data_IF_380191541267
#
_entry.id   IF_380191541267
#
_cell.length_a   1.000
_cell.length_b   1.000
_cell.length_c   1.000
_cell.angle_alpha   90.00
_cell.angle_beta   90.00
_cell.angle_gamma   90.00
#
_symmetry.space_group_name_H-M   'P 1'
#
loop_
_entity.id
_entity.type
_entity.pdbx_description
1 polymer ?
#
# COMPACT_ATOMS: atom_id res chain seq x y z
N UNK A 1 18.79 13.00 -20.41
CA UNK A 1 17.32 13.16 -19.75
C UNK A 1 17.91 14.74 -19.15
N UNK A 2 16.89 16.06 -19.68
CA UNK A 2 17.44 17.46 -19.43
C UNK A 2 17.00 17.74 -17.84
N UNK A 3 16.45 16.99 -17.46
CA UNK A 3 15.43 17.20 -15.94
C UNK A 3 14.23 18.24 -16.36
N UNK A 4 14.21 18.67 -17.71
CA UNK A 4 12.62 19.14 -18.00
C UNK A 4 11.25 18.45 -17.83
N UNK A 5 11.06 17.19 -17.64
CA UNK A 5 10.06 16.34 -16.90
C UNK A 5 10.49 16.13 -15.16
N UNK A 6 10.83 16.75 -14.12
CA UNK A 6 10.96 16.84 -13.38
C UNK A 6 10.09 17.31 -12.55
N UNK A 7 9.02 16.85 -11.72
CA UNK A 7 7.93 17.26 -10.81
C UNK A 7 8.69 17.59 -9.55
N UNK A 8 8.96 18.53 -8.50
CA UNK A 8 8.60 18.66 -7.47
C UNK A 8 7.64 18.17 -6.69
N UNK A 9 7.43 17.62 -5.72
CA UNK A 9 6.25 17.78 -4.82
C UNK A 9 6.71 18.24 -3.55
N UNK A 10 6.44 19.78 -3.79
CA UNK A 10 6.62 20.51 -2.32
C UNK A 10 5.57 20.77 -1.22
N UNK A 11 4.51 20.48 -1.19
CA UNK A 11 3.60 20.93 -0.14
C UNK A 11 2.86 19.45 0.28
N UNK A 12 3.77 18.48 0.72
CA UNK A 12 3.65 17.19 1.05
C UNK A 12 3.86 17.11 2.63
N UNK A 13 3.41 16.90 3.47
CA UNK A 13 3.42 16.61 5.13
C UNK A 13 4.09 15.32 5.14
N UNK A 14 5.57 15.06 5.09
CA UNK A 14 6.09 13.89 6.49
C UNK A 14 5.35 12.66 4.82
N UNK A 15 5.88 13.03 3.57
CA UNK A 15 5.71 11.73 2.83
C UNK A 15 6.44 10.57 3.06
N UNK A 16 5.65 9.41 3.08
CA UNK A 16 6.74 8.09 2.85
C UNK A 16 6.43 6.95 2.34
N UNK A 17 4.91 6.92 1.72
CA UNK A 17 5.17 5.93 -0.05
C UNK A 17 4.60 6.41 -0.68
N UNK A 18 4.67 5.87 -1.58
CA UNK A 18 4.14 6.64 -3.08
C UNK A 18 3.67 5.55 -3.92
N UNK A 19 1.96 5.49 -4.07
CA UNK A 19 2.16 4.56 -5.16
C UNK A 19 1.32 5.03 -6.47
N UNK A 20 1.98 4.78 -7.68
CA UNK A 20 1.75 5.78 -9.16
C UNK A 20 0.30 4.39 -10.09
N UNK A 21 -0.78 5.52 -10.23
CA UNK A 21 -1.14 4.97 -11.32
C UNK A 21 -1.04 5.74 -12.42
N UNK A 22 -0.04 4.82 -13.45
CA UNK A 22 -0.08 5.78 -14.07
C UNK A 22 -1.06 5.08 -15.56
N UNK A 23 -1.92 4.59 -15.66
CA UNK A 23 -2.79 4.75 -16.92
C UNK A 23 -3.60 5.96 -16.39
N UNK A 24 -4.34 6.11 -15.20
CA UNK A 24 -5.35 7.01 -15.13
C UNK A 24 -4.67 8.44 -14.22
N UNK A 25 -3.36 8.21 -14.24
CA UNK A 25 -2.57 9.66 -14.12
C UNK A 25 -2.09 9.75 -12.53
N UNK A 26 -2.96 9.30 -11.69
CA UNK A 26 -2.91 9.14 -10.14
C UNK A 26 -2.01 8.68 -9.36
N UNK A 27 -1.51 9.71 -7.98
CA UNK A 27 -0.67 9.26 -7.02
C UNK A 27 -1.22 8.92 -5.83
N UNK A 28 -0.91 7.84 -4.76
CA UNK A 28 -1.58 7.65 -3.88
C UNK A 28 -0.32 7.78 -2.64
N UNK A 29 -0.59 8.81 -1.76
CA UNK A 29 1.01 8.92 -1.03
C UNK A 29 0.12 8.80 0.27
N UNK A 30 1.16 8.10 1.38
CA UNK A 30 1.01 8.36 2.92
C UNK A 30 1.52 9.33 3.37
N UNK A 31 1.04 10.26 4.02
CA UNK A 31 1.63 11.45 4.57
C UNK A 31 1.56 11.45 6.00
N UNK A 32 2.56 11.30 6.55
CA UNK A 32 2.25 10.50 8.26
C UNK A 32 1.73 11.25 9.65
N UNK A 33 1.00 10.62 10.14
CA UNK A 33 -0.11 11.35 10.86
C UNK A 33 -1.35 11.73 10.41
N UNK A 34 -1.43 12.24 8.96
CA UNK A 34 -2.68 12.58 8.56
C UNK A 34 -3.12 11.58 7.93
N UNK A 35 -2.68 10.70 6.46
CA UNK A 35 -3.49 9.78 6.09
C UNK A 35 -3.12 9.39 4.69
N UNK A 36 -4.12 8.65 3.72
CA UNK A 36 -3.61 8.58 2.87
C UNK A 36 -4.44 9.86 1.67
N UNK A 37 -3.10 10.11 1.35
CA UNK A 37 -3.47 11.32 0.16
C UNK A 37 -4.11 10.58 -1.40
N UNK A 38 -4.91 11.14 -2.13
CA UNK A 38 -4.66 11.05 -3.67
C UNK A 38 -4.56 12.38 -4.31
N UNK A 39 -3.66 12.11 -5.37
CA UNK A 39 -3.32 13.42 -5.92
C UNK A 39 -2.79 13.07 -7.65
N UNK A 40 -3.56 14.41 -8.32
CA UNK A 40 -2.66 14.00 -9.93
C UNK A 40 -1.10 14.35 -9.39
N UNK A 41 -0.15 13.82 -10.60
CA UNK A 41 1.38 13.84 -10.53
C UNK A 41 1.78 15.02 -10.26
N UNK A 42 1.16 16.17 -10.54
CA UNK A 42 1.46 17.73 -10.34
C UNK A 42 1.01 18.35 -9.19
N UNK A 43 0.52 17.70 -8.08
CA UNK A 43 -0.75 17.89 -7.33
C UNK A 43 -1.63 18.61 -7.26
N UNK A 44 -2.03 19.76 -8.56
CA UNK A 44 -3.22 20.45 -8.75
C UNK A 44 -4.34 19.91 -8.24
N UNK A 45 -5.05 18.34 -7.98
CA UNK A 45 -6.28 17.47 -7.59
C UNK A 45 -5.82 17.16 -6.27
N UNK A 46 -5.98 17.58 -5.20
CA UNK A 46 -5.29 16.77 -4.08
C UNK A 46 -6.50 16.90 -2.97
N UNK A 47 -6.48 15.33 -2.37
CA UNK A 47 -7.15 15.17 -1.24
C UNK A 47 -7.09 14.11 -0.61
N UNK A 48 -7.49 14.28 1.00
CA UNK A 48 -7.38 13.32 1.20
C UNK A 48 -8.14 12.08 1.71
N UNK A 49 -8.02 10.82 1.20
CA UNK A 49 -9.05 10.27 0.83
C UNK A 49 -9.49 8.81 2.22
N UNK A 50 -8.17 8.49 2.88
CA UNK A 50 -7.95 8.05 3.91
C UNK A 50 -7.62 8.78 5.45
N UNK A 51 -8.40 9.32 6.44
CA UNK A 51 -7.58 9.69 7.48
C UNK A 51 -7.07 8.69 8.34
N UNK A 52 -5.91 8.91 9.52
CA UNK A 52 -5.28 8.19 10.67
C UNK A 52 -5.18 9.00 11.42
N UNK A 53 -6.62 8.53 12.48
CA UNK A 53 -6.42 9.11 13.93
C UNK A 53 -5.56 8.31 14.62
N UNK A 54 -3.69 8.93 14.77
CA UNK A 54 -3.09 8.10 15.84
C UNK A 54 -2.63 6.86 15.25
N UNK A 55 -2.79 6.62 13.77
CA UNK A 55 -1.76 5.55 12.95
C UNK A 55 -1.03 5.94 12.30
N UNK A 56 0.03 4.88 11.99
CA UNK A 56 0.86 5.26 11.12
C UNK A 56 1.10 3.74 9.85
N UNK A 57 0.97 4.43 8.98
CA UNK A 57 1.36 3.16 7.62
C UNK A 57 3.34 2.43 7.60
N UNK A 58 3.09 1.50 7.56
CA UNK A 58 4.32 0.74 7.15
C UNK A 58 4.77 0.80 5.80
N UNK A 59 3.43 0.04 4.95
CA UNK A 59 3.37 0.10 3.44
C UNK A 59 1.93 0.06 2.89
N UNK A 60 2.25 0.63 1.84
CA UNK A 60 1.42 0.22 0.94
C UNK A 60 1.05 0.06 -0.34
N UNK A 61 0.10 -0.50 -1.06
CA UNK A 61 0.20 -0.98 -2.14
C UNK A 61 -1.18 -0.75 -2.98
N UNK A 62 -1.31 -0.31 -4.17
CA UNK A 62 -2.62 -0.51 -4.94
C UNK A 62 -3.04 -1.46 -6.19
N UNK A 63 -4.17 -1.68 -5.98
CA UNK A 63 -4.38 -2.52 -7.46
C UNK A 63 -5.06 -1.84 -8.28
N UNK A 64 -4.77 -1.33 -9.57
CA UNK A 64 -5.65 -0.13 -10.71
C UNK A 64 -6.60 -1.03 -11.10
N UNK A 65 -6.93 -2.53 -11.19
CA UNK A 65 -7.71 -3.43 -11.85
C UNK A 65 -8.82 -2.99 -10.88
N UNK A 66 -9.01 -3.55 -9.44
CA UNK A 66 -10.13 -3.34 -8.68
C UNK A 66 -9.98 -2.02 -8.19
N UNK A 67 -9.54 -0.64 -8.34
CA UNK A 67 -9.32 0.11 -7.73
C UNK A 67 -9.32 0.46 -6.67
N UNK A 68 -8.31 -0.10 -6.06
CA UNK A 68 -8.28 -0.57 -4.61
C UNK A 68 -7.12 -0.21 -3.92
N UNK A 69 -7.14 0.41 -2.45
CA UNK A 69 -5.44 0.82 -2.02
C UNK A 69 -5.72 -0.25 -1.05
N UNK A 70 -4.53 -0.79 -0.74
CA UNK A 70 -3.86 -1.79 0.29
C UNK A 70 -2.99 -1.34 1.43
N UNK A 71 -3.11 -1.38 2.39
CA UNK A 71 -1.81 -1.25 3.09
C UNK A 71 -1.60 -1.55 4.73
N UNK A 72 -1.08 -1.28 5.56
CA UNK A 72 -0.01 -2.36 6.89
C UNK A 72 -0.57 -1.03 7.98
N UNK A 73 -1.29 -1.46 8.95
CA UNK A 73 -1.31 -0.19 10.10
C UNK A 73 -0.11 -0.93 10.64
N UNK A 74 0.90 0.09 11.32
CA UNK A 74 1.60 -0.03 12.21
C UNK A 74 1.72 0.05 13.48
N UNK A 75 0.75 0.45 14.24
CA UNK A 75 0.22 -0.17 15.37
C UNK A 75 -0.49 -1.07 15.96
N UNK A 76 -1.04 -2.04 14.80
CA UNK A 76 -1.45 -3.30 15.32
C UNK A 76 -1.55 -4.32 14.76
N UNK A 77 -0.53 -3.84 13.27
CA UNK A 77 -0.28 -4.63 11.97
C UNK A 77 -1.28 -4.93 10.87
N UNK A 78 -2.68 -5.06 11.55
CA UNK A 78 -3.89 -4.67 10.72
C UNK A 78 -3.64 -4.94 9.27
N UNK A 79 -3.93 -5.53 8.16
CA UNK A 79 -4.01 -4.94 6.74
C UNK A 79 -4.97 -4.35 6.54
N UNK A 80 -5.20 -3.46 6.15
CA UNK A 80 -6.67 -3.07 5.49
C UNK A 80 -6.47 -2.37 3.66
N UNK A 81 -7.88 -2.34 3.65
CA UNK A 81 -8.08 -2.01 1.92
C UNK A 81 -9.08 -0.72 1.96
N UNK A 82 -9.46 -0.20 0.81
CA UNK A 82 -10.04 0.79 0.83
C UNK A 82 -10.36 1.35 -0.86
N UNK A 83 -11.52 1.53 -1.66
CA UNK A 83 -11.57 1.88 -2.53
C UNK A 83 -10.60 2.88 -3.03
N UNK A 84 -10.24 3.53 -4.28
CA UNK A 84 -9.81 4.99 -4.76
C UNK A 84 -9.97 6.06 -3.96
N UNK A 85 -11.38 6.30 -3.79
CA UNK A 85 -12.17 7.60 -3.36
C UNK A 85 -12.69 7.45 -1.70
N UNK A 86 -11.18 6.30 -0.95
CA UNK A 86 -11.63 5.72 0.63
C UNK A 86 -12.49 5.17 1.19
N UNK A 87 -13.82 5.11 0.24
CA UNK A 87 -14.94 4.16 0.93
C UNK A 87 -14.79 2.79 0.63
N UNK A 88 -16.13 1.96 1.48
CA UNK A 88 -15.48 0.73 1.69
C UNK A 88 -14.01 0.05 2.41
N UNK A 89 -14.01 0.81 3.28
CA UNK A 89 -12.92 0.36 4.06
C UNK A 89 -12.89 -1.26 4.54
N UNK A 90 -11.91 -1.88 4.24
CA UNK A 90 -12.36 -3.33 4.90
C UNK A 90 -11.19 -3.97 5.22
N UNK A 91 -11.07 -4.51 6.44
CA UNK A 91 -9.97 -5.28 7.37
C UNK A 91 -10.08 -7.11 6.21
N UNK A 92 -8.93 -7.43 5.50
CA UNK A 92 -7.99 -8.08 5.01
C UNK A 92 -7.76 -9.24 5.91
N UNK A 93 -7.18 -8.44 6.70
CA UNK A 93 -6.30 -9.49 7.84
C UNK A 93 -6.22 -8.85 8.84
N UNK A 94 -6.62 -9.46 10.62
CA UNK A 94 -6.56 -8.58 11.51
C UNK A 94 -5.55 -9.48 12.41
N UNK A 95 -4.65 -8.85 12.96
CA UNK A 95 -3.40 -9.03 13.49
C UNK A 95 -3.06 -8.28 14.94
N UNK A 96 -3.33 -9.23 16.24
CA UNK A 96 -2.89 -9.07 17.59
C UNK A 96 -1.10 -8.72 17.46
N UNK A 97 -0.72 -8.91 16.32
CA UNK A 97 0.86 -8.23 16.71
C UNK A 97 1.71 -7.17 16.07
N UNK A 98 1.12 -6.13 16.83
CA UNK A 98 1.91 -5.08 16.34
C UNK A 98 3.51 -5.39 15.75
N UNK A 99 4.03 -4.71 15.18
CA UNK A 99 5.19 -4.57 14.34
C UNK A 99 6.28 -5.40 14.17
N UNK A 100 5.61 -6.53 13.36
CA UNK A 100 6.48 -7.60 11.99
C UNK A 100 6.33 -7.21 10.81
N UNK A 101 5.15 -7.18 10.10
CA UNK A 101 5.00 -6.70 8.77
C UNK A 101 5.57 -5.48 8.72
N UNK A 102 6.47 -5.95 7.28
CA UNK A 102 7.39 -4.53 6.77
C UNK A 102 6.94 -4.17 5.07
N UNK A 103 6.66 -5.20 4.05
CA UNK A 103 6.18 -5.25 3.08
C UNK A 103 5.20 -5.57 2.20
N UNK A 104 4.35 -5.03 1.30
CA UNK A 104 3.28 -5.59 0.93
C UNK A 104 3.18 -5.23 -0.94
N UNK A 105 2.52 -6.16 -1.08
CA UNK A 105 2.64 -5.99 -2.56
C UNK A 105 1.37 -6.66 -2.98
N UNK A 106 0.27 -6.34 -4.32
CA UNK A 106 -0.84 -6.55 -4.81
C UNK A 106 -0.57 -7.22 -6.00
N UNK A 107 -1.23 -8.48 -6.29
CA UNK A 107 -1.27 -8.93 -8.04
C UNK A 107 -2.53 -10.19 -7.96
N UNK A 108 -3.84 -9.97 -8.91
CA UNK A 108 -4.53 -10.56 -9.04
C UNK A 108 -5.49 -10.92 -7.90
N UNK A 109 -5.72 -12.00 -7.36
CA UNK A 109 -6.55 -11.99 -6.37
C UNK A 109 -6.18 -12.31 -4.95
N UNK A 110 -4.98 -11.69 -4.77
CA UNK A 110 -4.16 -12.24 -3.84
C UNK A 110 -3.24 -10.88 -3.35
N UNK A 111 -3.12 -10.62 -1.85
CA UNK A 111 -1.74 -9.91 -1.40
C UNK A 111 -0.80 -11.07 -0.88
N UNK A 112 0.49 -10.03 -0.97
CA UNK A 112 1.58 -10.87 -0.71
C UNK A 112 1.99 -9.78 0.39
N UNK A 113 2.84 -10.04 1.29
CA UNK A 113 3.11 -9.43 2.51
C UNK A 113 4.58 -10.69 3.13
N UNK A 114 5.01 -9.65 3.62
CA UNK A 114 6.44 -10.02 4.57
C UNK A 114 6.27 -9.56 5.78
N UNK A 115 6.57 -10.42 6.81
CA UNK A 115 7.13 -10.21 8.40
C UNK A 115 8.08 -10.93 8.88
N UNK A 116 9.00 -10.21 9.66
CA UNK A 116 10.27 -10.76 10.46
C UNK A 116 10.80 -11.96 9.85
N UNK A 117 10.66 -13.11 9.66
CA UNK A 117 10.63 -14.59 9.24
C UNK A 117 10.11 -15.01 8.17
N UNK A 118 9.00 -14.50 7.20
CA UNK A 118 8.08 -15.21 6.40
C UNK A 118 7.95 -14.23 5.52
N UNK A 119 7.41 -14.69 4.40
CA UNK A 119 7.23 -14.30 3.07
C UNK A 119 5.60 -15.18 2.88
N UNK A 120 4.49 -14.43 3.52
CA UNK A 120 3.30 -14.48 3.01
C UNK A 120 1.88 -14.21 2.29
N UNK A 121 1.24 -15.26 1.24
CA UNK A 121 0.61 -14.48 0.89
C UNK A 121 -1.16 -14.75 1.31
N UNK A 122 -1.98 -13.73 1.19
CA UNK A 122 -3.19 -14.11 1.57
C UNK A 122 -4.12 -13.79 0.75
N UNK A 123 -5.79 -13.83 0.26
CA UNK A 123 -6.63 -13.75 -0.54
C UNK A 123 -6.79 -12.89 -0.09
N UNK A 124 -7.05 -11.54 -0.99
CA UNK A 124 -8.23 -10.31 -0.48
C UNK A 124 -9.51 -10.32 -0.37
N UNK A 125 -10.17 -11.50 -0.13
CA UNK A 125 -11.43 -11.85 0.82
C UNK A 125 -11.31 -11.11 2.19
N UNK A 126 -11.63 -10.69 3.09
CA UNK A 126 -11.55 -10.50 4.29
C UNK A 126 -11.55 -11.88 5.25
N UNK A 127 -10.98 -12.01 6.16
CA UNK A 127 -11.11 -13.64 7.04
C UNK A 127 -10.20 -14.35 6.39
N UNK A 128 -9.72 -14.34 4.75
CA UNK A 128 -8.96 -15.26 4.46
C UNK A 128 -7.61 -15.63 5.61
N UNK A 129 -7.48 -16.65 5.27
CA UNK A 129 -6.16 -17.74 6.07
C UNK A 129 -5.32 -17.59 5.38
N UNK A 130 -3.80 -16.65 5.53
CA UNK A 130 -2.64 -16.44 4.86
C UNK A 130 -2.35 -17.98 4.95
N UNK A 131 -1.24 -17.97 3.58
CA UNK A 131 -0.49 -19.33 3.16
C UNK A 131 1.20 -18.97 2.98
N UNK A 132 1.66 -19.48 4.34
CA UNK A 132 3.55 -19.36 3.81
C UNK A 132 3.66 -19.61 2.82
N UNK A 133 4.79 -18.63 2.06
CA UNK A 133 5.48 -19.08 0.68
C UNK A 133 6.97 -19.38 1.41
N UNK A 134 7.38 -18.59 1.77
CA UNK A 134 8.87 -19.06 1.93
C UNK A 134 8.98 -18.59 3.88
N UNK A 135 10.36 -19.46 4.26
CA UNK A 135 10.25 -19.54 6.15
C UNK A 135 11.84 -18.55 5.72
N UNK A 136 12.03 -18.65 7.17
CA UNK A 136 13.41 -18.10 7.60
C UNK A 136 14.41 -17.29 7.05
N UNK A 137 13.72 -16.12 6.08
CA UNK A 137 13.86 -14.71 5.99
C UNK A 137 14.73 -13.77 6.96
N UNK A 138 15.87 -13.16 6.21
CA UNK A 138 16.56 -11.78 7.21
C UNK A 138 15.33 -10.95 6.75
N UNK A 139 14.33 -10.52 7.50
CA UNK A 139 13.61 -9.21 7.09
C UNK A 139 13.40 -8.84 5.61
N UNK A 140 12.32 -8.35 5.36
CA UNK A 140 11.94 -8.40 3.57
C UNK A 140 11.56 -7.12 4.11
N UNK A 141 12.29 -5.79 3.41
CA UNK A 141 11.76 -4.46 3.60
C UNK A 141 10.93 -4.22 2.50
N UNK A 142 10.63 -4.67 1.76
CA UNK A 142 10.34 -4.18 0.16
C UNK A 142 10.11 -5.23 -1.10
N UNK A 143 8.35 -5.89 -1.80
CA UNK A 143 7.83 -6.36 -2.27
C UNK A 143 7.62 -5.87 -3.82
N UNK A 144 8.14 -6.34 -4.74
CA UNK A 144 7.86 -5.95 -6.03
C UNK A 144 6.66 -6.73 -7.22
N UNK A 145 5.58 -6.53 -7.08
CA UNK A 145 4.94 -7.71 -7.71
C UNK A 145 4.62 -7.57 -9.05
N UNK A 146 4.52 -8.03 -10.13
CA UNK A 146 5.02 -7.51 -11.78
C UNK A 146 4.04 -8.52 -12.54
N UNK A 147 2.87 -8.33 -12.96
CA UNK A 147 2.60 -9.04 -14.47
C UNK A 147 3.65 -9.20 -15.23
N UNK A 148 3.81 -10.44 -15.46
CA UNK A 148 4.66 -10.36 -17.04
C UNK A 148 2.85 -10.46 -18.05
N UNK A 149 2.98 -9.58 -18.60
CA UNK A 149 2.17 -9.94 -20.28
C UNK A 149 2.91 -10.75 -21.11
N UNK A 150 3.02 -11.40 -21.68
CA UNK A 150 3.20 -12.53 -22.31
C UNK A 150 4.37 -11.89 -23.49
N UNK A 151 5.27 -12.51 -23.87
CA UNK A 151 6.07 -11.82 -24.64
C UNK A 151 5.59 -12.12 -26.30
#
# INVERSE_FOLDING_TARGET
MDGSNVIVLSSLNYPFVIRLDLTNRWMYIVERNIGILKSRFDLTEKETIVNFVSSTVYCMDIDTAEQRLYWIRHDNGDMKSATFNGSDVKTILSTNSANNKYAIGVLGSNVFYADNKQLLMVAKTPGSTPTVLYNDTSRIDSIFVFNQTGM
#
